data_IF_317192989053
#
_entry.id   IF_317192989053
#
_cell.length_a   1.000
_cell.length_b   1.000
_cell.length_c   1.000
_cell.angle_alpha   90.00
_cell.angle_beta   90.00
_cell.angle_gamma   90.00
#
_symmetry.space_group_name_H-M   'P 1'
#
loop_
_entity.id
_entity.type
_entity.pdbx_description
1 polymer ?
#
# COMPACT_ATOMS: atom_id res chain seq x y z
N UNK A 1 -43.85 40.43 -19.32
CA UNK A 1 -42.35 40.26 -19.46
C UNK A 1 -42.06 39.58 -18.52
N UNK A 2 -41.80 38.89 -18.02
CA UNK A 2 -40.76 38.03 -17.27
C UNK A 2 -39.64 37.96 -17.44
N UNK A 3 -39.37 38.76 -15.82
CA UNK A 3 -37.95 39.24 -15.62
C UNK A 3 -37.65 37.90 -15.26
N UNK A 4 -36.80 36.77 -15.82
CA UNK A 4 -35.94 36.24 -15.82
C UNK A 4 -34.74 36.71 -14.22
N UNK A 5 -34.67 36.53 -13.12
CA UNK A 5 -33.92 36.85 -11.84
C UNK A 5 -32.97 36.39 -12.28
N UNK A 6 -31.84 36.96 -12.85
CA UNK A 6 -30.80 35.75 -12.68
C UNK A 6 -29.59 35.96 -11.28
N UNK A 7 -29.73 34.47 -10.76
CA UNK A 7 -29.49 34.07 -9.44
C UNK A 7 -28.32 33.90 -9.19
N UNK A 8 -26.99 33.71 -9.47
CA UNK A 8 -25.80 33.53 -9.59
C UNK A 8 -25.17 32.31 -8.49
N UNK A 9 -25.90 32.77 -7.02
CA UNK A 9 -25.85 31.93 -6.09
C UNK A 9 -26.06 30.74 -5.96
N UNK A 10 -27.33 30.88 -6.66
CA UNK A 10 -27.98 29.08 -6.86
C UNK A 10 -27.06 28.36 -7.76
N UNK A 11 -26.27 28.74 -8.65
CA UNK A 11 -25.63 27.99 -9.58
C UNK A 11 -24.65 26.92 -8.81
N UNK A 12 -23.92 28.03 -7.87
CA UNK A 12 -22.59 27.86 -7.09
C UNK A 12 -22.86 26.88 -6.34
N UNK A 13 -24.21 26.83 -5.38
CA UNK A 13 -24.59 25.89 -4.86
C UNK A 13 -24.76 24.65 -5.19
N UNK A 14 -25.33 24.72 -6.39
CA UNK A 14 -25.69 23.33 -7.54
C UNK A 14 -24.30 22.99 -7.83
N UNK A 15 -23.28 23.56 -8.23
CA UNK A 15 -22.05 23.32 -8.44
C UNK A 15 -21.21 22.46 -7.07
N UNK A 16 -21.36 23.20 -6.13
CA UNK A 16 -20.86 22.72 -4.61
C UNK A 16 -21.31 21.26 -4.65
N UNK A 17 -22.36 21.50 -5.04
CA UNK A 17 -23.35 20.19 -3.94
C UNK A 17 -22.88 18.93 -5.38
N UNK A 18 -22.81 19.12 -6.31
CA UNK A 18 -22.31 18.10 -7.38
C UNK A 18 -20.87 17.53 -7.26
N UNK A 19 -19.77 19.09 -6.93
CA UNK A 19 -18.60 18.44 -6.47
C UNK A 19 -18.20 17.98 -4.81
N UNK A 20 -19.34 18.05 -4.32
CA UNK A 20 -19.25 17.02 -2.78
C UNK A 20 -20.05 15.79 -2.97
N UNK A 21 -20.88 15.77 -3.67
CA UNK A 21 -21.32 14.82 -4.03
C UNK A 21 -20.87 13.72 -4.95
N UNK A 22 -19.73 14.28 -6.20
CA UNK A 22 -18.92 13.63 -6.49
C UNK A 22 -17.67 13.04 -5.89
N UNK A 23 -17.90 13.60 -4.65
CA UNK A 23 -16.51 13.51 -4.03
C UNK A 23 -16.97 12.10 -2.70
N UNK A 24 -17.99 12.14 -2.45
CA UNK A 24 -18.62 10.74 -1.61
C UNK A 24 -19.27 9.61 -2.76
N UNK A 25 -19.11 9.82 -4.07
CA UNK A 25 -18.94 8.82 -5.39
C UNK A 25 -17.95 8.17 -5.49
N UNK A 26 -17.38 8.98 -5.23
CA UNK A 26 -15.34 8.79 -5.16
C UNK A 26 -15.49 7.21 -3.95
N UNK A 27 -15.26 6.33 -4.84
CA UNK A 27 -14.79 5.00 -4.30
C UNK A 27 -14.21 5.14 -3.14
N UNK A 28 -14.48 5.65 -2.11
CA UNK A 28 -13.41 5.71 -1.08
C UNK A 28 -12.37 4.72 -0.98
N UNK A 29 -12.13 3.84 -1.32
CA UNK A 29 -11.38 2.53 -1.81
C UNK A 29 -9.94 3.03 -2.12
N UNK A 30 -9.17 3.61 -2.84
CA UNK A 30 -8.16 4.05 -3.02
C UNK A 30 -7.22 4.97 -2.38
N UNK A 31 -7.82 5.54 -1.86
CA UNK A 31 -7.21 6.60 -0.76
C UNK A 31 -7.11 5.59 0.46
N UNK A 32 -8.24 5.37 1.25
CA UNK A 32 -8.22 4.67 2.39
C UNK A 32 -7.38 3.49 2.33
N UNK A 33 -7.29 2.75 1.03
CA UNK A 33 -6.90 1.70 0.87
C UNK A 33 -5.05 1.70 0.75
N UNK A 34 -4.33 2.97 0.97
CA UNK A 34 -2.94 3.57 0.66
C UNK A 34 -3.11 4.26 1.90
N UNK A 35 -4.33 4.62 2.79
CA UNK A 35 -3.72 5.12 4.68
C UNK A 35 -3.88 3.66 4.98
N UNK A 36 -4.16 2.45 5.29
CA UNK A 36 -4.17 1.21 5.78
C UNK A 36 -3.03 0.21 5.30
N UNK A 37 -2.50 0.90 4.05
CA UNK A 37 -1.25 0.04 3.63
C UNK A 37 -0.08 0.02 4.68
N UNK A 38 0.29 -0.70 5.16
CA UNK A 38 1.80 -0.64 5.85
C UNK A 38 2.97 -0.05 5.21
N UNK A 39 3.55 0.66 6.39
CA UNK A 39 4.82 1.47 5.36
C UNK A 39 5.59 0.22 5.33
N UNK A 40 6.39 0.58 4.29
CA UNK A 40 7.88 -0.12 3.34
C UNK A 40 8.67 0.51 2.98
N UNK A 41 10.02 0.09 3.49
CA UNK A 41 11.21 0.55 2.45
C UNK A 41 11.66 -0.63 1.63
N UNK A 42 11.92 -0.32 0.35
CA UNK A 42 12.88 -0.74 -0.41
C UNK A 42 14.28 -0.28 -0.57
N UNK A 43 15.03 -1.34 -0.22
CA UNK A 43 16.64 -1.23 -0.20
C UNK A 43 17.61 -1.98 -1.41
N UNK A 44 17.89 -1.41 -2.38
CA UNK A 44 18.79 -2.16 -3.26
C UNK A 44 20.20 -2.47 -2.61
N UNK A 45 20.98 -3.53 -3.12
CA UNK A 45 21.45 -3.96 -2.07
C UNK A 45 22.91 -4.88 -3.13
N UNK A 46 24.23 -4.69 -2.89
CA UNK A 46 25.02 -5.24 -3.86
C UNK A 46 24.50 -6.97 -4.97
N UNK A 47 23.72 -7.87 -3.50
CA UNK A 47 23.51 -9.03 -3.82
C UNK A 47 22.00 -9.04 -4.34
N UNK A 48 21.42 -7.83 -4.14
CA UNK A 48 19.49 -8.06 -4.22
C UNK A 48 18.77 -6.65 -4.03
N UNK A 49 17.65 -6.95 -3.67
CA UNK A 49 16.62 -6.38 -3.43
C UNK A 49 16.24 -6.48 -1.98
N UNK A 50 16.16 -5.97 -0.75
CA UNK A 50 15.28 -6.05 0.42
C UNK A 50 14.27 -5.27 1.10
N UNK A 51 12.82 -5.90 1.18
CA UNK A 51 11.85 -5.39 1.11
C UNK A 51 11.29 -5.04 2.69
N UNK A 52 11.63 -4.36 3.39
CA UNK A 52 11.22 -4.65 4.87
C UNK A 52 9.09 -3.50 5.32
N UNK A 53 8.78 -4.58 5.82
CA UNK A 53 7.33 -3.84 5.50
C UNK A 53 6.91 -4.38 7.04
N UNK A 54 6.91 -3.02 7.72
CA UNK A 54 6.27 -2.69 9.27
C UNK A 54 4.79 -3.54 9.57
N UNK A 55 4.72 -4.75 10.48
CA UNK A 55 3.83 -5.30 10.48
C UNK A 55 3.37 -5.73 11.88
N UNK A 56 3.68 -4.88 12.50
CA UNK A 56 3.03 -4.65 14.04
C UNK A 56 1.67 -5.16 14.59
N UNK A 57 1.94 -6.77 15.28
CA UNK A 57 0.57 -7.18 16.24
C UNK A 57 0.21 -8.47 15.06
N UNK A 58 1.00 -8.50 13.80
CA UNK A 58 0.80 -9.69 13.28
C UNK A 58 2.28 -11.12 13.17
N UNK A 59 1.25 -12.09 13.25
CA UNK A 59 2.52 -13.51 12.94
C UNK A 59 2.41 -13.29 11.91
N UNK A 60 3.55 -14.59 11.42
CA UNK A 60 3.64 -15.72 9.57
C UNK A 60 2.76 -15.81 9.22
N UNK A 61 1.37 -16.56 10.21
CA UNK A 61 0.49 -16.87 9.52
C UNK A 61 -0.62 -16.48 9.02
N UNK A 62 -0.37 -14.91 9.27
CA UNK A 62 -1.44 -13.55 8.70
C UNK A 62 -0.69 -12.83 7.57
N UNK A 63 0.23 -13.63 7.01
CA UNK A 63 1.76 -12.97 6.10
C UNK A 63 1.18 -13.65 4.76
N UNK A 64 1.56 -12.95 3.35
CA UNK A 64 1.72 -13.79 2.45
C UNK A 64 2.29 -13.40 1.68
N UNK A 65 3.51 -13.91 0.68
CA UNK A 65 4.06 -13.05 0.20
C UNK A 65 4.74 -14.09 -0.81
N UNK A 66 3.82 -13.98 -2.64
CA UNK A 66 4.01 -14.56 -3.69
C UNK A 66 4.76 -13.75 -4.54
N UNK A 67 5.11 -14.58 -5.12
CA UNK A 67 5.35 -14.36 -6.83
C UNK A 67 5.22 -14.92 -8.00
N UNK A 68 4.47 -13.92 -9.22
CA UNK A 68 4.11 -14.18 -10.11
C UNK A 68 4.85 -13.94 -11.77
N UNK A 69 5.61 -14.49 -11.98
CA UNK A 69 6.42 -13.64 -13.13
C UNK A 69 7.30 -13.17 -12.82
N UNK A 70 7.55 -11.75 -12.22
CA UNK A 70 8.21 -10.23 -11.94
C UNK A 70 7.32 -9.48 -11.07
N UNK A 71 6.37 -9.96 -10.19
CA UNK A 71 5.52 -9.53 -10.06
C UNK A 71 5.79 -9.80 -7.92
N UNK A 72 6.12 -9.29 -7.46
CA UNK A 72 5.72 -9.63 -6.19
C UNK A 72 4.98 -9.16 -4.90
N UNK A 73 3.88 -10.17 -4.66
CA UNK A 73 3.32 -9.55 -3.65
C UNK A 73 2.57 -10.00 -2.18
N UNK A 74 2.71 -8.76 -1.43
CA UNK A 74 3.07 -8.74 0.19
C UNK A 74 1.74 -8.91 0.27
N UNK A 75 0.87 -9.57 1.17
CA UNK A 75 -0.64 -9.34 1.50
C UNK A 75 -0.46 -9.74 3.40
N UNK A 76 -1.68 -9.72 3.59
CA UNK A 76 -1.63 -10.00 4.97
C UNK A 76 -3.37 -9.69 5.81
N UNK A 77 -3.39 -10.16 6.60
CA UNK A 77 -4.42 -9.43 7.49
C UNK A 77 -4.33 -9.34 9.14
N UNK A 78 -4.51 -8.36 9.43
CA UNK A 78 -4.71 -8.19 11.00
C UNK A 78 -6.32 -8.75 11.66
N UNK A 79 -6.54 -9.22 12.11
CA UNK A 79 -7.92 -9.73 12.83
C UNK A 79 -8.02 -8.69 13.97
N UNK A 80 -9.01 -8.75 13.98
CA UNK A 80 -9.84 -7.97 15.43
C UNK A 80 -9.95 -9.03 16.28
N UNK A 81 -9.17 -9.15 17.51
CA UNK A 81 -9.44 -10.38 18.44
C UNK A 81 -10.80 -9.98 19.09
N UNK A 82 -11.73 -10.74 18.87
CA UNK A 82 -13.35 -10.52 19.64
C UNK A 82 -12.86 -11.84 21.08
N UNK A 83 -12.46 -11.56 22.00
CA UNK A 83 -12.82 -12.39 23.42
C UNK A 83 -14.45 -12.30 23.23
N UNK A 84 -14.98 -13.25 23.77
CA UNK A 84 -16.52 -13.33 23.96
C UNK A 84 -16.97 -12.49 25.11
N UNK A 85 -16.29 -11.52 25.61
CA UNK A 85 -16.26 -10.78 26.55
C UNK A 85 -16.26 -9.14 25.75
N UNK A 86 -17.59 -8.73 25.11
CA UNK A 86 -17.38 -7.45 24.66
C UNK A 86 -16.72 -6.24 25.30
N UNK A 87 -15.67 -6.16 24.83
CA UNK A 87 -14.78 -5.13 24.74
C UNK A 87 -15.18 -3.68 24.60
N UNK A 88 -15.53 -3.16 25.28
CA UNK A 88 -16.16 -1.58 24.77
C UNK A 88 -14.63 -0.64 24.89
N UNK A 89 -14.46 -0.89 23.21
CA UNK A 89 -13.56 0.08 22.66
C UNK A 89 -13.43 1.71 23.07
N UNK A 90 -13.13 2.24 23.96
CA UNK A 90 -12.98 3.70 24.20
C UNK A 90 -12.36 4.60 23.26
N UNK A 91 -11.42 3.84 22.30
CA UNK A 91 -10.83 4.64 21.55
C UNK A 91 -10.15 3.55 20.26
N UNK A 92 -10.27 3.70 19.45
CA UNK A 92 -9.60 2.79 18.07
C UNK A 92 -8.82 3.50 17.48
N UNK A 93 -7.27 3.15 16.94
CA UNK A 93 -6.74 3.94 16.31
C UNK A 93 -6.07 2.82 15.55
N UNK A 94 -6.19 1.78 16.08
CA UNK A 94 -5.22 1.00 15.29
C UNK A 94 -6.02 0.02 14.13
N UNK A 95 -5.31 0.16 12.90
CA UNK A 95 -6.13 -0.87 11.40
C UNK A 95 -6.00 -2.09 11.56
N UNK A 96 -7.13 -2.53 11.20
CA UNK A 96 -7.86 -4.10 11.27
C UNK A 96 -8.26 -4.27 10.06
N UNK A 97 -7.65 -5.59 9.09
CA UNK A 97 -8.39 -5.98 8.21
C UNK A 97 -7.43 -6.56 7.18
N UNK A 98 -7.28 -6.53 6.17
CA UNK A 98 -6.82 -7.10 4.75
C UNK A 98 -5.72 -5.90 4.02
N UNK A 99 -4.77 -6.26 3.98
CA UNK A 99 -3.61 -5.26 3.04
C UNK A 99 -2.80 -6.30 1.91
N UNK A 100 -3.06 -5.64 0.72
CA UNK A 100 -2.24 -5.94 -0.49
C UNK A 100 -1.03 -5.29 -1.23
N UNK A 101 0.10 -5.35 -1.04
CA UNK A 101 0.93 -4.72 -1.82
C UNK A 101 1.24 -5.48 -3.07
N UNK A 102 1.45 -4.84 -4.26
CA UNK A 102 1.98 -5.61 -5.35
C UNK A 102 3.34 -4.60 -5.52
N UNK A 103 4.92 -5.32 -6.49
CA UNK A 103 5.79 -4.59 -6.77
C UNK A 103 6.30 -5.73 -8.13
N UNK A 104 7.14 -4.71 -9.18
CA UNK A 104 7.37 -5.34 -10.40
C UNK A 104 9.26 -5.37 -9.93
N UNK A 105 9.06 -6.18 -9.90
CA UNK A 105 10.72 -6.50 -9.42
C UNK A 105 11.60 -6.46 -10.79
N UNK A 106 13.10 -5.80 -10.41
CA UNK A 106 13.76 -5.21 -11.73
C UNK A 106 14.29 -6.92 -12.65
N UNK A 107 15.00 -6.90 -13.58
CA UNK A 107 15.21 -7.28 -14.41
C UNK A 107 16.18 -8.45 -14.29
N UNK A 108 17.14 -7.37 -13.34
CA UNK A 108 17.97 -8.25 -12.64
C UNK A 108 17.74 -8.90 -11.20
N UNK A 109 16.66 -9.05 -10.99
CA UNK A 109 15.76 -10.01 -9.53
C UNK A 109 15.86 -11.37 -9.84
N UNK A 110 15.79 -12.31 -9.32
CA UNK A 110 16.08 -13.55 -9.16
C UNK A 110 14.30 -13.45 -8.96
N UNK A 111 13.44 -13.97 -9.14
CA UNK A 111 12.26 -14.07 -8.75
C UNK A 111 12.27 -15.87 -8.20
N UNK A 112 13.25 -16.94 -8.44
CA UNK A 112 13.26 -17.84 -7.85
C UNK A 112 14.18 -18.17 -6.53
N UNK A 113 14.68 -17.20 -6.35
CA UNK A 113 15.67 -16.86 -5.08
C UNK A 113 14.61 -15.79 -4.17
N UNK A 114 13.99 -15.77 -3.49
CA UNK A 114 12.74 -14.73 -2.73
C UNK A 114 12.84 -16.19 -1.59
N UNK A 115 13.30 -15.50 0.12
CA UNK A 115 13.66 -15.17 0.95
C UNK A 115 12.78 -14.20 2.08
N UNK A 116 11.46 -14.79 2.97
CA UNK A 116 11.21 -13.81 3.41
C UNK A 116 10.77 -14.41 4.78
N UNK A 117 11.18 -13.84 6.21
CA UNK A 117 10.89 -13.95 7.04
C UNK A 117 10.46 -12.77 8.16
N UNK A 118 9.65 -12.57 9.45
CA UNK A 118 9.16 -11.76 10.30
C UNK A 118 9.81 -12.13 11.33
N UNK A 119 10.10 -10.75 12.50
CA UNK A 119 10.61 -10.74 13.48
C UNK A 119 10.43 -9.37 13.89
N UNK A 120 9.91 -9.05 15.08
CA UNK A 120 9.60 -7.78 16.32
C UNK A 120 9.11 -7.30 15.15
N UNK A 121 7.91 -7.54 14.42
CA UNK A 121 6.72 -6.55 13.80
C UNK A 121 7.07 -6.39 12.30
N UNK A 122 8.63 -6.96 11.87
CA UNK A 122 8.80 -6.67 10.83
C UNK A 122 8.80 -7.47 9.43
N UNK A 123 8.43 -7.49 8.58
CA UNK A 123 8.41 -8.62 7.90
C UNK A 123 9.75 -8.23 6.60
N UNK A 124 10.66 -9.08 6.34
CA UNK A 124 11.50 -8.80 5.73
C UNK A 124 11.56 -10.00 4.13
N UNK A 125 11.70 -9.45 3.30
CA UNK A 125 11.87 -10.28 2.13
C UNK A 125 13.12 -9.84 0.98
N UNK A 126 13.62 -10.88 1.87
CA UNK A 126 15.22 -10.75 0.30
C UNK A 126 14.74 -11.38 -0.73
N UNK A 127 15.12 -10.62 -2.04
CA UNK A 127 15.42 -10.74 -3.42
C UNK A 127 16.27 -11.03 -3.65
N UNK A 128 17.28 -12.28 -3.82
CA UNK A 128 18.49 -12.24 -4.81
C UNK A 128 18.81 -11.46 -6.15
N UNK A 129 20.14 -11.15 -6.24
CA UNK A 129 20.25 -10.77 -7.95
C UNK A 129 20.80 -11.93 -8.68
N UNK A 130 20.38 -12.23 -9.92
CA UNK A 130 20.76 -12.96 -10.54
C UNK A 130 22.22 -13.39 -10.82
N UNK A 131 22.29 -14.32 -10.92
CA UNK A 131 23.72 -14.59 -11.12
C UNK A 131 24.58 -13.61 -12.41
N UNK A 132 26.29 -13.11 -12.41
CA UNK A 132 26.62 -12.39 -13.19
C UNK A 132 25.69 -10.97 -13.59
N UNK A 133 24.61 -10.48 -12.60
CA UNK A 133 23.78 -9.50 -12.90
C UNK A 133 25.01 -8.43 -12.28
N UNK A 134 24.92 -7.02 -12.68
CA UNK A 134 26.34 -6.16 -11.62
C UNK A 134 24.78 -5.35 -11.18
N UNK A 135 24.87 -4.38 -9.90
CA UNK A 135 24.01 -3.58 -9.70
C UNK A 135 24.18 -2.54 -10.79
N UNK A 136 23.13 -1.66 -11.23
CA UNK A 136 22.57 -0.78 -11.98
C UNK A 136 22.79 0.33 -11.10
N UNK A 137 24.41 1.31 -11.51
CA UNK A 137 24.52 2.44 -10.97
C UNK A 137 23.82 3.70 -11.71
N UNK A 138 23.28 4.73 -11.29
CA UNK A 138 22.24 5.58 -11.79
C UNK A 138 23.42 6.45 -12.46
N UNK A 139 22.81 6.44 -13.78
CA UNK A 139 23.74 7.43 -14.20
C UNK A 139 22.99 8.64 -14.38
N UNK A 140 23.77 9.86 -14.16
CA UNK A 140 23.40 11.24 -13.77
C UNK A 140 23.46 11.80 -15.82
N UNK A 141 22.31 11.97 -15.55
CA UNK A 141 21.80 12.89 -16.84
C UNK A 141 21.99 14.47 -16.95
N UNK A 142 22.72 15.35 -17.70
CA UNK A 142 23.03 16.48 -17.22
C UNK A 142 21.72 16.88 -17.78
N UNK A 143 21.20 18.16 -17.27
CA UNK A 143 20.32 19.10 -17.72
C UNK A 143 20.72 20.17 -18.55
N UNK A 144 20.24 20.41 -19.96
CA UNK A 144 21.28 21.19 -20.58
C UNK A 144 19.86 22.22 -20.61
#
# INVERSE_FOLDING_TARGET
>A
MNLTRWEPLNEIESLMDRLLNWQLLRPQSSLSMMAQSPRLDIIEADNGYVFKVDVPGMEKQDLTVSIEGNMLTIAGERKLEREDSKPKFFRVERFYGRFSRCFSLPEDADADSVHAHCEKGVLTVDVARKDGAQPTHPTAIPVE
#
